data_IF_291931704520
#
_entry.id   IF_291931704520
#
_cell.length_a   1.000
_cell.length_b   1.000
_cell.length_c   1.000
_cell.angle_alpha   90.00
_cell.angle_beta   90.00
_cell.angle_gamma   90.00
#
_symmetry.space_group_name_H-M   'P 1'
#
loop_
_entity.id
_entity.type
_entity.pdbx_description
1 polymer ?
#
# COMPACT_ATOMS: atom_id res chain seq x y z
N UNK A 1 -3.08 -8.78 -21.70
CA UNK A 1 -4.48 -8.85 -20.58
C UNK A 1 -4.03 -8.99 -18.98
N UNK A 2 -3.45 -7.64 -18.30
CA UNK A 2 -2.97 -7.56 -17.44
C UNK A 2 -2.63 -6.30 -17.14
N UNK A 3 -3.90 -5.45 -16.82
CA UNK A 3 -3.44 -4.21 -15.96
C UNK A 3 -4.62 -4.10 -14.92
N UNK A 4 -4.22 -4.33 -13.76
CA UNK A 4 -5.11 -5.13 -12.80
C UNK A 4 -5.28 -3.36 -12.09
N UNK A 5 -6.50 -3.48 -11.05
CA UNK A 5 -6.32 -2.40 -10.03
C UNK A 5 -5.53 -2.57 -8.93
N UNK A 6 -4.81 -1.35 -8.56
CA UNK A 6 -3.84 -1.66 -7.64
C UNK A 6 -5.05 -2.02 -6.13
N UNK A 7 -5.81 -1.05 -5.98
CA UNK A 7 -6.78 -1.77 -4.93
C UNK A 7 -6.69 -3.18 -4.32
N UNK A 8 -6.89 -3.61 -5.54
CA UNK A 8 -7.07 -5.60 -5.52
C UNK A 8 -5.93 -5.83 -5.00
N UNK A 9 -4.30 -5.63 -5.64
CA UNK A 9 -3.45 -6.64 -5.03
C UNK A 9 -3.14 -6.39 -3.51
N UNK A 10 -2.97 -7.61 -3.23
CA UNK A 10 -2.89 -7.92 -1.65
C UNK A 10 -1.40 -7.59 -1.41
N UNK A 11 -0.28 -6.95 -1.98
CA UNK A 11 0.94 -6.09 -1.57
C UNK A 11 0.42 -4.77 -1.57
N UNK A 12 -0.84 -4.15 -1.87
CA UNK A 12 -0.85 -2.88 -1.54
C UNK A 12 -1.36 -2.57 -0.73
N UNK A 13 -1.42 -1.88 0.55
CA UNK A 13 -1.74 -1.67 1.91
C UNK A 13 -2.06 -0.38 2.30
N UNK A 14 -2.75 0.52 1.22
CA UNK A 14 -3.59 1.73 1.51
C UNK A 14 -2.81 2.92 2.58
N UNK A 15 -3.39 3.00 3.20
CA UNK A 15 -2.74 4.35 4.10
C UNK A 15 -1.88 3.48 5.24
N UNK A 16 -1.36 2.59 5.22
CA UNK A 16 -0.31 2.16 5.64
C UNK A 16 0.91 3.12 6.34
N UNK A 17 1.01 3.24 7.68
CA UNK A 17 1.70 4.36 8.27
C UNK A 17 3.43 4.01 7.84
N UNK A 18 4.23 4.74 8.05
CA UNK A 18 5.73 4.61 8.05
C UNK A 18 6.03 3.46 9.07
N UNK A 19 5.80 4.52 10.26
CA UNK A 19 6.51 3.34 11.58
C UNK A 19 6.26 2.11 11.96
N UNK A 20 5.14 1.51 10.80
CA UNK A 20 4.90 0.41 10.76
C UNK A 20 5.95 -0.94 10.05
N UNK A 21 6.67 -0.31 8.86
CA UNK A 21 7.21 -0.78 7.88
C UNK A 21 8.41 -1.49 8.45
N UNK A 22 8.71 -0.95 9.42
CA UNK A 22 10.41 -1.87 9.94
C UNK A 22 9.67 -3.14 10.53
N UNK A 23 8.38 -3.47 11.18
CA UNK A 23 7.37 -4.76 11.74
C UNK A 23 7.38 -5.72 10.61
N UNK A 24 7.22 -5.02 9.44
CA UNK A 24 6.69 -5.59 8.11
C UNK A 24 7.89 -6.25 7.21
N UNK A 25 8.72 -5.28 6.85
CA UNK A 25 10.05 -5.67 5.77
C UNK A 25 11.38 -6.31 6.65
N UNK A 26 11.10 -6.79 6.56
CA UNK A 26 12.37 -7.91 7.51
C UNK A 26 13.76 -8.28 6.89
N UNK A 27 13.24 -8.98 5.69
CA UNK A 27 14.60 -9.33 4.60
C UNK A 27 14.51 -8.18 3.58
N UNK A 28 16.04 -8.06 2.59
CA UNK A 28 16.41 -7.34 1.72
C UNK A 28 15.30 -7.52 0.70
N UNK A 29 14.76 -6.41 0.00
CA UNK A 29 13.79 -7.18 -1.26
C UNK A 29 12.54 -7.32 -0.73
N UNK A 30 11.76 -7.00 0.70
CA UNK A 30 10.70 -7.20 1.32
C UNK A 30 10.43 -5.93 0.71
N UNK A 31 9.42 -5.88 0.24
CA UNK A 31 8.19 -4.57 -0.49
C UNK A 31 6.97 -4.46 -0.26
N UNK A 32 6.50 -3.85 -0.26
CA UNK A 32 4.73 -3.30 -0.24
C UNK A 32 4.83 -1.98 -0.63
N UNK A 33 3.01 -1.95 -1.24
CA UNK A 33 2.70 -0.41 -2.01
C UNK A 33 2.16 -0.30 -0.93
N UNK A 34 1.76 1.38 -1.22
CA UNK A 34 0.96 2.41 -0.02
C UNK A 34 0.45 3.50 -0.65
N UNK A 35 -0.21 4.12 0.10
CA UNK A 35 -0.55 5.70 -0.51
C UNK A 35 0.12 6.44 0.90
N UNK A 36 0.35 7.67 0.11
CA UNK A 36 0.52 8.79 0.80
C UNK A 36 -0.41 8.94 1.93
N UNK A 37 -0.67 9.30 3.30
CA UNK A 37 -1.60 10.23 3.67
C UNK A 37 -0.80 11.83 3.40
N UNK A 38 -2.09 12.33 2.73
CA UNK A 38 -2.15 13.67 2.03
C UNK A 38 -3.75 14.59 2.72
N UNK A 39 -2.95 15.92 2.78
CA UNK A 39 -3.86 16.84 3.21
C UNK A 39 -5.23 17.11 2.49
N UNK A 40 -6.47 17.53 2.71
CA UNK A 40 -7.54 17.45 1.74
C UNK A 40 -7.31 18.31 0.67
N UNK A 41 -7.14 17.76 -0.48
CA UNK A 41 -7.09 18.59 -1.92
C UNK A 41 -5.60 18.38 -2.45
N UNK A 42 -4.48 17.62 -1.88
CA UNK A 42 -3.72 17.01 -2.53
C UNK A 42 -3.72 15.22 -3.10
N UNK A 43 -3.07 14.99 -4.04
CA UNK A 43 -3.25 13.82 -5.08
C UNK A 43 -2.29 13.18 -3.90
N UNK A 44 -3.18 12.09 -3.73
CA UNK A 44 -2.20 11.21 -2.54
C UNK A 44 -1.35 10.54 -3.67
N UNK A 45 -0.32 10.23 -3.66
CA UNK A 45 0.76 9.74 -4.13
C UNK A 45 1.21 8.15 -3.90
N UNK A 46 1.18 7.04 -5.12
CA UNK A 46 1.87 5.83 -4.73
C UNK A 46 3.06 5.67 -4.26
N UNK A 47 3.42 4.93 -3.27
CA UNK A 47 4.52 4.59 -2.67
C UNK A 47 5.02 3.47 -2.39
N UNK A 48 6.03 2.84 -3.23
CA UNK A 48 7.06 1.62 -3.14
C UNK A 48 7.83 1.32 -1.83
N UNK A 49 7.56 1.09 -0.81
CA UNK A 49 8.41 1.01 0.26
C UNK A 49 9.15 -0.32 0.32
N UNK A 50 10.55 -0.09 0.02
CA UNK A 50 11.35 -1.66 0.23
C UNK A 50 12.43 -1.56 1.28
N UNK A 51 12.58 -2.86 2.13
CA UNK A 51 13.90 -2.51 2.60
C UNK A 51 14.90 -3.39 2.08
N UNK A 52 16.37 -2.29 1.89
CA UNK A 52 17.31 -2.86 0.62
C UNK A 52 18.61 -2.93 1.01
N UNK A 53 18.62 -3.08 2.81
CA UNK A 53 19.96 -3.35 3.18
C UNK A 53 19.20 -3.87 4.84
N UNK A 54 19.67 -5.47 5.53
CA UNK A 54 18.74 -5.48 6.76
C UNK A 54 19.84 -5.40 7.39
N UNK A 55 21.20 -5.55 7.32
CA UNK A 55 21.75 -4.83 8.62
C UNK A 55 21.66 -3.62 9.07
N UNK A 56 21.64 -2.55 8.33
CA UNK A 56 21.58 -0.62 8.72
C UNK A 56 19.88 -0.57 8.28
N UNK A 57 19.19 -1.67 8.69
CA UNK A 57 17.82 -1.23 8.41
C UNK A 57 16.77 0.10 7.58
N UNK A 58 17.94 -0.29 6.17
CA UNK A 58 18.18 0.98 5.54
C UNK A 58 16.36 0.71 4.75
N UNK A 59 15.51 1.67 4.85
CA UNK A 59 14.32 1.29 4.25
C UNK A 59 14.88 2.64 2.85
N UNK A 60 14.05 1.83 1.62
CA UNK A 60 13.46 3.50 0.72
C UNK A 60 11.88 3.16 0.51
N UNK A 61 11.79 4.75 0.12
CA UNK A 61 10.19 4.99 -0.02
C UNK A 61 10.43 5.61 -1.89
N UNK A 62 10.24 4.82 -2.32
CA UNK A 62 9.93 5.42 -4.20
C UNK A 62 8.48 5.36 -4.10
N UNK A 63 8.40 6.65 -4.72
CA UNK A 63 7.34 7.71 -5.11
C UNK A 63 7.26 6.68 -6.99
N UNK A 64 5.94 6.59 -7.05
CA UNK A 64 5.70 6.06 -8.32
C UNK A 64 4.67 7.56 -8.75
N UNK A 65 4.84 8.03 -10.16
CA UNK A 65 5.16 9.26 -10.78
C UNK A 65 4.39 8.57 -12.06
N UNK A 66 3.45 9.55 -12.70
CA UNK A 66 2.97 9.46 -13.93
C UNK A 66 3.71 10.80 -15.03
N UNK A 67 4.23 10.18 -15.87
CA UNK A 67 4.98 10.92 -17.06
C UNK A 67 3.73 11.90 -17.73
N UNK A 68 4.26 12.68 -18.68
CA UNK A 68 3.10 13.29 -19.54
C UNK A 68 2.04 12.83 -20.04
N UNK A 69 2.56 11.68 -19.95
CA UNK A 69 1.47 10.63 -21.16
C UNK A 69 0.46 9.53 -20.24
N UNK A 70 0.46 10.08 -19.22
CA UNK A 70 -0.49 9.20 -17.88
C UNK A 70 0.40 8.23 -17.73
N UNK A 71 1.30 7.50 -18.05
CA UNK A 71 1.96 6.48 -17.92
C UNK A 71 2.73 5.99 -16.33
N UNK A 72 2.62 5.21 -15.51
CA UNK A 72 3.40 5.04 -14.09
C UNK A 72 4.86 4.58 -14.28
N UNK A 73 5.54 5.62 -13.46
CA UNK A 73 7.23 5.62 -13.93
C UNK A 73 7.88 5.91 -12.60
N UNK A 74 8.80 5.10 -12.11
CA UNK A 74 9.75 5.42 -11.10
C UNK A 74 10.76 5.72 -11.39
N UNK A 75 11.42 5.60 -12.68
CA UNK A 75 12.57 6.54 -13.43
C UNK A 75 11.75 6.82 -14.69
N UNK A 76 12.79 7.23 -15.67
CA UNK A 76 12.76 7.48 -17.08
C UNK A 76 12.96 6.31 -18.04
N UNK A 77 13.56 5.09 -17.49
CA UNK A 77 14.31 3.87 -18.14
C UNK A 77 12.97 2.97 -18.74
N UNK A 78 11.42 3.12 -17.93
CA UNK A 78 10.37 1.93 -17.97
C UNK A 78 9.27 3.24 -17.72
N UNK A 79 8.02 2.90 -18.98
CA UNK A 79 6.56 3.09 -18.52
C UNK A 79 5.39 2.25 -18.52
N UNK A 80 4.77 2.44 -17.33
CA UNK A 80 3.12 1.66 -17.78
C UNK A 80 2.40 1.87 -17.67
N UNK A 81 0.93 1.04 -18.07
CA UNK A 81 -0.14 1.37 -17.98
C UNK A 81 -1.00 1.12 -16.65
N UNK A 82 -0.17 0.39 -15.98
CA UNK A 82 -0.72 0.55 -13.86
C UNK A 82 0.82 0.44 -13.30
N UNK A 83 0.09 0.41 -12.31
CA UNK A 83 1.18 0.14 -10.76
C UNK A 83 1.30 -1.19 -11.00
N UNK A 84 0.76 -1.91 -10.85
CA UNK A 84 0.88 -3.83 -10.93
C UNK A 84 1.79 -4.25 -11.96
N UNK A 85 1.58 -3.21 -13.37
CA UNK A 85 2.52 -3.88 -14.36
C UNK A 85 3.68 -3.52 -13.92
N UNK A 86 4.02 -2.05 -13.65
CA UNK A 86 4.88 -1.77 -13.01
C UNK A 86 6.20 -2.74 -12.07
N UNK A 87 5.14 -2.91 -11.10
CA UNK A 87 5.28 -4.29 -10.50
C UNK A 87 5.80 -5.39 -10.53
N UNK A 88 5.07 -6.20 -11.47
CA UNK A 88 5.49 -7.32 -12.05
C UNK A 88 6.37 -7.23 -12.67
N UNK A 89 7.17 -6.33 -14.02
CA UNK A 89 7.84 -6.02 -14.92
C UNK A 89 9.39 -6.18 -13.81
N UNK A 90 9.61 -5.08 -13.02
CA UNK A 90 10.66 -5.08 -12.15
C UNK A 90 10.84 -6.33 -10.99
N UNK A 91 9.68 -6.74 -10.41
CA UNK A 91 9.85 -8.38 -9.84
C UNK A 91 10.69 -9.26 -10.96
N UNK A 92 9.66 -9.59 -12.01
CA UNK A 92 10.54 -10.59 -12.69
C UNK A 92 11.90 -10.55 -13.40
N UNK A 93 11.96 -9.26 -14.35
CA UNK A 93 13.34 -9.04 -14.42
C UNK A 93 14.20 -9.00 -13.49
N UNK A 94 13.89 -8.60 -12.16
CA UNK A 94 15.10 -8.54 -10.91
C UNK A 94 16.12 -7.06 -11.23
N UNK A 95 15.51 -6.56 -12.08
CA UNK A 95 16.08 -5.53 -12.30
C UNK A 95 15.69 -3.90 -10.86
N UNK A 96 16.97 -2.92 -10.61
CA UNK A 96 16.34 -2.14 -9.92
C UNK A 96 15.34 -1.51 -9.98
N UNK A 97 13.79 -1.11 -9.62
CA UNK A 97 12.91 -0.34 -9.22
C UNK A 97 13.24 1.39 -9.47
N UNK A 98 14.13 1.58 -9.15
CA UNK A 98 14.92 2.70 -9.15
C UNK A 98 16.27 2.77 -9.72
N UNK A 99 16.65 3.12 -10.59
CA UNK A 99 18.16 3.26 -11.27
C UNK A 99 19.33 4.06 -9.91
N UNK A 100 18.50 4.80 -9.41
CA UNK A 100 19.75 5.60 -8.53
C UNK A 100 19.76 4.79 -6.90
N UNK A 101 18.73 4.01 -7.30
CA UNK A 101 19.35 3.08 -5.96
C UNK A 101 19.37 1.21 -6.53
N UNK A 102 20.85 0.85 -6.17
CA UNK A 102 20.93 -0.66 -7.13
C UNK A 102 20.39 -1.48 -6.36
N UNK A 103 20.32 -1.44 -4.94
CA UNK A 103 19.39 -2.24 -4.22
C UNK A 103 18.55 -2.22 -4.42
N UNK A 104 17.33 -1.41 -4.57
CA UNK A 104 15.81 -1.71 -4.50
C UNK A 104 15.30 -2.64 -5.48
N UNK A 105 15.91 -3.88 -5.06
CA UNK A 105 15.32 -5.01 -6.16
C UNK A 105 13.71 -5.63 -5.95
N UNK A 106 13.05 -5.38 -6.46
CA UNK A 106 11.72 -6.01 -6.07
C UNK A 106 11.95 -7.66 -5.54
N UNK A 107 11.39 -8.17 -4.63
CA UNK A 107 12.48 -9.83 -4.20
C UNK A 107 10.56 -10.08 -3.82
N UNK A 108 10.31 -9.82 -2.85
CA UNK A 108 9.13 -10.85 -1.67
C UNK A 108 8.41 -9.35 -1.80
N UNK A 109 6.83 -9.46 -1.99
CA UNK A 109 6.14 -8.64 -1.95
C UNK A 109 5.30 -8.96 -0.27
N UNK A 110 5.07 -8.59 0.79
CA UNK A 110 4.17 -8.47 2.02
C UNK A 110 2.89 -8.43 1.55
N UNK A 111 2.39 -9.58 2.21
CA UNK A 111 0.75 -9.39 1.23
C UNK A 111 0.10 -9.05 2.91
N UNK A 112 -0.84 -7.91 2.77
CA UNK A 112 -2.04 -7.62 3.41
C UNK A 112 -2.53 -8.45 4.54
N UNK A 113 -2.06 -8.40 5.99
CA UNK A 113 -2.91 -9.34 6.73
C UNK A 113 -4.11 -9.23 6.29
N UNK A 114 -4.64 -10.41 7.26
CA UNK A 114 -6.44 -10.66 6.95
C UNK A 114 -7.03 -9.52 7.79
N UNK A 115 -6.50 -9.02 8.84
CA UNK A 115 -7.05 -8.19 9.91
C UNK A 115 -6.88 -6.20 8.88
N UNK A 116 -6.29 -6.57 8.13
CA UNK A 116 -6.08 -4.78 7.85
C UNK A 116 -7.52 -5.16 6.77
N UNK A 117 -8.22 -4.14 7.18
CA UNK A 117 -9.67 -4.57 6.68
C UNK A 117 -9.37 -3.09 5.06
N UNK A 118 -10.20 -3.95 4.08
CA UNK A 118 -10.58 -2.92 2.83
C UNK A 118 -11.77 -1.99 3.41
N UNK A 119 -11.34 -0.56 3.68
CA UNK A 119 -12.59 0.60 3.46
C UNK A 119 -13.94 0.26 3.29
N UNK A 120 -14.09 -0.10 2.02
CA UNK A 120 -15.26 -0.98 1.15
C UNK A 120 -15.77 -2.25 1.92
N UNK A 121 -15.40 -2.38 2.79
CA UNK A 121 -16.09 -3.80 3.42
C UNK A 121 -16.87 -3.30 5.04
N UNK A 122 -16.73 -2.00 5.18
CA UNK A 122 -17.27 -1.55 6.47
C UNK A 122 -17.98 -0.05 6.21
N UNK A 123 -19.19 -0.36 6.57
CA UNK A 123 -20.20 0.46 6.52
C UNK A 123 -20.48 0.94 8.37
N UNK A 124 -19.77 2.48 8.25
CA UNK A 124 -20.22 3.21 9.31
C UNK A 124 -21.46 3.68 9.05
N UNK A 125 -22.11 3.45 10.34
CA UNK A 125 -23.48 3.83 10.76
C UNK A 125 -23.69 5.28 11.64
N UNK A 126 -24.01 4.63 12.70
CA UNK A 126 -24.75 5.91 13.86
C UNK A 126 -23.10 6.05 15.00
N UNK A 127 -23.56 6.94 15.24
CA UNK A 127 -22.25 7.22 17.17
C UNK A 127 -23.13 6.70 18.11
N UNK A 128 -22.44 5.67 18.54
CA UNK A 128 -22.45 4.97 19.32
C UNK A 128 -21.87 5.06 20.72
N UNK A 129 -20.65 6.15 20.96
CA UNK A 129 -20.15 6.63 22.04
C UNK A 129 -18.68 7.29 21.49
N UNK A 130 -18.26 8.08 22.49
CA UNK A 130 -16.85 8.69 22.39
C UNK A 130 -16.13 8.48 23.67
N UNK A 131 -14.75 8.59 23.95
CA UNK A 131 -14.05 8.88 24.81
C UNK A 131 -12.67 9.44 24.41
N UNK A 132 -11.84 8.86 25.37
CA UNK A 132 -10.68 9.79 25.48
C UNK A 132 -9.90 9.81 24.38
N UNK A 133 -10.14 8.53 23.12
CA UNK A 133 -9.22 8.24 22.10
C UNK A 133 -10.32 8.29 20.88
N UNK A 134 -10.98 9.19 21.05
CA UNK A 134 -12.06 9.57 19.82
C UNK A 134 -13.38 8.94 20.06
N UNK A 135 -14.29 8.63 18.45
CA UNK A 135 -15.68 8.40 18.62
C UNK A 135 -15.86 7.08 18.17
N UNK A 136 -16.70 6.56 18.54
CA UNK A 136 -17.07 5.44 18.51
C UNK A 136 -18.83 5.11 17.40
N UNK A 137 -18.90 4.76 16.68
CA UNK A 137 -19.70 4.51 15.92
C UNK A 137 -20.33 3.11 15.74
N UNK A 138 -21.77 2.57 15.37
CA UNK A 138 -21.86 0.82 15.07
C UNK A 138 -21.54 1.00 13.59
N UNK A 139 -21.49 -0.40 12.47
CA UNK A 139 -21.36 -0.57 11.58
C UNK A 139 -21.51 -1.59 11.06
N UNK A 140 -21.30 -1.86 9.76
CA UNK A 140 -21.61 -3.36 9.10
C UNK A 140 -20.07 -4.01 8.35
N UNK A 141 -19.90 -5.39 8.79
CA UNK A 141 -18.62 -5.40 8.20
C UNK A 141 -19.10 -6.74 7.68
N UNK A 142 -18.49 -6.73 6.56
CA UNK A 142 -18.68 -7.61 5.23
C UNK A 142 -17.46 -8.54 5.23
N UNK A 143 -18.23 -9.79 5.57
CA UNK A 143 -16.61 -10.99 5.55
C UNK A 143 -15.78 -11.75 4.57
N UNK A 144 -15.51 -11.79 4.26
CA UNK A 144 -15.28 -12.94 3.17
C UNK A 144 -15.61 -13.89 2.41
N UNK A 145 -16.68 -14.34 3.46
CA UNK A 145 -17.65 -15.51 3.20
C UNK A 145 -18.91 -14.82 2.77
N UNK A 146 -18.96 -13.30 2.44
CA UNK A 146 -20.14 -12.73 2.39
C UNK A 146 -20.91 -12.39 3.37
N UNK A 147 -20.80 -12.94 4.52
CA UNK A 147 -22.09 -12.62 5.65
C UNK A 147 -21.53 -11.72 6.41
N UNK A 148 -22.78 -10.45 6.43
CA UNK A 148 -22.46 -9.92 7.36
C UNK A 148 -22.63 -9.84 8.77
N UNK A 149 -22.14 -8.66 9.58
CA UNK A 149 -21.60 -8.95 11.13
C UNK A 149 -21.71 -7.45 11.55
N UNK A 150 -22.55 -7.24 12.60
CA UNK A 150 -22.43 -5.83 13.35
C UNK A 150 -21.29 -5.52 13.95
N UNK A 151 -20.93 -4.56 13.90
CA UNK A 151 -19.32 -3.67 14.56
C UNK A 151 -19.38 -2.71 15.25
N UNK A 152 -18.56 -2.42 16.02
CA UNK A 152 -18.22 -1.01 16.51
C UNK A 152 -16.97 -0.69 16.24
N UNK A 153 -17.04 0.59 15.85
CA UNK A 153 -15.81 1.03 14.82
C UNK A 153 -14.84 2.49 15.49
N UNK A 154 -14.31 2.39 16.03
CA UNK A 154 -13.34 3.43 16.57
C UNK A 154 -12.44 4.16 15.84
N UNK A 155 -13.20 5.43 15.70
CA UNK A 155 -12.61 6.40 14.92
C UNK A 155 -11.59 7.47 15.69
N UNK A 156 -10.18 7.55 15.56
CA UNK A 156 -9.12 8.00 15.54
C UNK A 156 -8.85 9.57 15.26
#
# INVERSE_FOLDING_TARGET
MGGGNLEDENYYHGLLPREDLPHLLINEGDFLVRSSETAPNQPRQVIISILVEKRGAILRHIVVQQNAYGKYVTDARASFDSVPELIQFYQKCGEPVLSTVPKAVLKRAITRPPWELRHETVIIENKIGEGEFGEVFSGKYKLPTGRVIEVAVKLV
#
